data_IF_729504007427
#
_entry.id   IF_729504007427
#
_cell.length_a   1.000
_cell.length_b   1.000
_cell.length_c   1.000
_cell.angle_alpha   90.00
_cell.angle_beta   90.00
_cell.angle_gamma   90.00
#
_symmetry.space_group_name_H-M   'P 1'
#
loop_
_entity.id
_entity.type
_entity.pdbx_description
1 polymer ?
#
# COMPACT_ATOMS: atom_id res chain seq x y z
N UNK A 1 -1.32 9.31 19.19
CA UNK A 1 -2.11 8.39 18.10
C UNK A 1 -1.63 7.13 17.61
N UNK A 2 -2.15 5.75 17.66
CA UNK A 2 -1.11 4.84 16.88
C UNK A 2 -1.74 4.65 15.27
N UNK A 3 -0.65 4.12 14.43
CA UNK A 3 -1.30 3.40 13.15
C UNK A 3 -2.32 2.36 13.35
N UNK A 4 -3.61 2.47 12.72
CA UNK A 4 -4.85 1.73 12.74
C UNK A 4 -4.71 0.23 12.04
N UNK A 5 -4.01 0.80 10.59
CA UNK A 5 -3.66 -0.80 9.84
C UNK A 5 -2.15 -0.25 9.08
N UNK A 6 -1.30 -1.04 8.68
CA UNK A 6 -0.31 -0.62 7.97
C UNK A 6 -0.55 -1.37 6.80
N UNK A 7 -0.29 -0.46 5.70
CA UNK A 7 0.14 -1.13 4.09
C UNK A 7 1.19 -1.39 3.52
N UNK A 8 1.73 -2.50 3.14
CA UNK A 8 2.79 -2.77 2.88
C UNK A 8 2.77 -3.38 1.16
N UNK A 9 3.98 -2.93 0.40
CA UNK A 9 3.63 -3.33 -1.11
C UNK A 9 3.80 -4.67 -1.16
N UNK A 10 3.28 -5.15 -2.03
CA UNK A 10 3.97 -6.72 -2.20
C UNK A 10 4.15 -6.70 -3.96
N UNK A 11 5.44 -7.30 -4.01
CA UNK A 11 5.59 -6.85 -5.03
C UNK A 11 5.33 -8.34 -6.02
N UNK A 12 4.38 -8.79 -6.87
CA UNK A 12 4.03 -9.84 -7.52
C UNK A 12 4.10 -9.97 -9.11
N UNK A 13 4.77 -10.34 -9.50
CA UNK A 13 4.86 -10.43 -10.76
C UNK A 13 3.45 -10.46 -11.67
N UNK A 14 3.58 -10.87 -12.90
CA UNK A 14 2.64 -10.36 -13.91
C UNK A 14 1.24 -11.07 -13.80
N UNK A 15 2.03 -12.70 -13.56
CA UNK A 15 1.46 -14.03 -13.73
C UNK A 15 0.20 -13.97 -12.42
N UNK A 16 0.35 -12.98 -11.25
CA UNK A 16 0.01 -13.10 -9.50
C UNK A 16 0.91 -13.71 -8.99
N UNK A 17 1.63 -14.35 -9.50
CA UNK A 17 2.72 -15.37 -8.28
C UNK A 17 3.74 -14.25 -7.44
N UNK A 18 4.12 -14.81 -6.31
CA UNK A 18 4.81 -13.71 -5.42
C UNK A 18 6.58 -14.82 -5.51
N UNK A 19 6.98 -13.74 -6.14
CA UNK A 19 8.68 -13.71 -6.55
C UNK A 19 9.40 -13.84 -5.22
N UNK A 20 10.75 -13.81 -5.14
CA UNK A 20 11.68 -13.62 -4.05
C UNK A 20 11.67 -12.63 -3.11
N UNK A 21 11.42 -11.46 -3.91
CA UNK A 21 11.32 -10.17 -3.39
C UNK A 21 10.14 -10.24 -2.17
N UNK A 22 8.97 -10.84 -2.45
CA UNK A 22 7.90 -11.17 -1.97
C UNK A 22 8.11 -11.70 -0.61
N UNK A 23 9.31 -12.39 -0.44
CA UNK A 23 9.36 -13.28 0.83
C UNK A 23 10.43 -12.52 1.69
N UNK A 24 11.12 -11.38 1.05
CA UNK A 24 11.73 -10.65 1.99
C UNK A 24 10.89 -9.57 2.14
N UNK A 25 9.84 -9.23 1.05
CA UNK A 25 8.58 -8.06 2.11
C UNK A 25 8.34 -8.86 3.14
N UNK A 26 7.40 -10.18 3.15
CA UNK A 26 6.75 -11.20 4.11
C UNK A 26 8.00 -10.97 5.39
N UNK A 27 9.57 -10.97 5.44
CA UNK A 27 9.97 -11.30 6.68
C UNK A 27 10.25 -9.95 7.13
N UNK A 28 10.18 -9.01 6.14
CA UNK A 28 10.34 -7.52 6.79
C UNK A 28 9.07 -7.21 8.02
N UNK A 29 7.53 -7.70 7.29
CA UNK A 29 6.40 -7.53 7.90
C UNK A 29 6.25 -8.27 8.85
N UNK A 30 6.90 -9.35 9.52
CA UNK A 30 6.87 -10.57 10.50
C UNK A 30 8.18 -9.46 11.60
N UNK A 31 8.95 -8.88 10.91
CA UNK A 31 9.66 -8.42 11.64
C UNK A 31 9.46 -7.08 12.37
N UNK A 32 8.45 -6.11 11.64
CA UNK A 32 7.89 -4.89 12.25
C UNK A 32 6.81 -5.54 13.04
N UNK A 33 6.08 -6.33 12.99
CA UNK A 33 5.07 -6.87 14.13
C UNK A 33 5.75 -7.60 15.52
N UNK A 34 6.70 -8.36 15.31
CA UNK A 34 7.23 -8.17 16.75
C UNK A 34 8.21 -7.28 17.10
N UNK A 35 8.21 -6.31 16.48
CA UNK A 35 9.05 -5.07 17.31
C UNK A 35 7.69 -3.97 17.54
N UNK A 36 6.74 -4.56 17.30
CA UNK A 36 5.69 -3.72 17.65
C UNK A 36 5.17 -3.44 19.28
N UNK A 37 5.23 -2.52 20.16
CA UNK A 37 4.65 -2.85 21.36
C UNK A 37 2.48 -3.10 21.31
N UNK A 38 2.36 -2.95 20.17
CA UNK A 38 0.78 -2.97 19.93
C UNK A 38 0.77 -4.32 18.99
N UNK A 39 -0.41 -5.01 18.76
CA UNK A 39 -0.80 -5.40 17.17
C UNK A 39 -0.98 -4.87 16.10
N UNK A 40 -0.41 -5.02 15.38
CA UNK A 40 -0.08 -3.79 13.93
C UNK A 40 -1.14 -5.19 12.84
N UNK A 41 -2.18 -4.48 12.04
CA UNK A 41 -3.12 -4.99 11.56
C UNK A 41 -2.46 -4.79 10.13
N UNK A 42 -1.53 -5.72 9.56
CA UNK A 42 -0.72 -6.00 8.26
C UNK A 42 -1.81 -6.46 7.03
N UNK A 43 -1.65 -5.03 6.05
CA UNK A 43 -2.36 -5.17 4.74
C UNK A 43 -1.21 -5.58 3.58
N UNK A 44 -1.25 -6.58 3.11
CA UNK A 44 -0.27 -6.44 1.94
C UNK A 44 -0.77 -5.99 0.40
N UNK A 45 -0.60 -5.29 0.05
CA UNK A 45 -1.21 -4.36 -1.14
C UNK A 45 -0.49 -4.81 -2.44
N UNK A 46 -1.13 -5.26 -3.59
CA UNK A 46 -0.38 -5.80 -4.66
C UNK A 46 -0.19 -4.55 -5.55
N UNK A 47 1.42 -4.42 -6.00
CA UNK A 47 2.03 -3.13 -6.71
C UNK A 47 1.47 -3.01 -7.96
N UNK A 48 1.14 -3.83 -8.56
CA UNK A 48 0.90 -3.97 -10.08
C UNK A 48 -0.57 -2.81 -10.75
N UNK A 49 -1.14 -2.63 -9.77
CA UNK A 49 -2.17 -1.42 -10.11
C UNK A 49 -1.45 -0.58 -10.01
N UNK A 50 -0.09 0.12 -9.71
CA UNK A 50 0.01 1.34 -9.10
C UNK A 50 1.37 2.19 -10.17
N UNK A 51 1.75 1.08 -11.34
CA UNK A 51 2.93 1.49 -11.59
C UNK A 51 2.55 2.87 -13.04
N UNK A 52 1.40 2.72 -13.28
CA UNK A 52 1.02 4.28 -14.34
C UNK A 52 1.16 5.44 -13.66
N UNK A 53 0.27 5.03 -12.09
CA UNK A 53 0.05 7.01 -11.36
C UNK A 53 1.30 6.64 -10.92
N UNK A 54 2.15 5.92 -10.15
CA UNK A 54 3.51 6.39 -9.85
C UNK A 54 4.83 6.90 -10.72
N UNK A 55 4.36 6.08 -12.29
CA UNK A 55 4.97 6.91 -13.31
C UNK A 55 4.58 8.38 -13.87
N UNK A 56 3.21 8.66 -13.84
CA UNK A 56 2.36 9.87 -13.53
C UNK A 56 3.21 10.74 -12.43
N UNK A 57 2.93 10.28 -11.54
CA UNK A 57 3.43 11.25 -10.38
C UNK A 57 4.78 11.91 -10.08
N UNK A 58 6.03 10.62 -10.85
CA UNK A 58 7.39 11.26 -10.98
C UNK A 58 7.59 11.93 -11.99
N UNK A 59 6.75 11.58 -12.88
CA UNK A 59 6.84 12.54 -14.34
C UNK A 59 6.15 14.17 -14.27
N UNK A 60 5.21 14.30 -13.38
CA UNK A 60 4.40 15.14 -12.97
C UNK A 60 5.48 16.29 -12.14
N UNK A 61 6.15 15.94 -11.63
CA UNK A 61 7.46 16.53 -10.47
C UNK A 61 9.02 16.97 -11.15
N UNK A 62 9.17 17.21 -12.58
CA UNK A 62 9.72 17.52 -13.63
C UNK A 62 10.92 17.96 -13.21
N UNK A 63 11.67 17.08 -12.32
CA UNK A 63 13.18 17.91 -11.42
C UNK A 63 13.91 16.68 -11.56
N UNK A 64 14.45 15.58 -12.62
CA UNK A 64 15.13 14.46 -12.38
C UNK A 64 16.75 14.55 -12.18
N UNK A 65 17.17 15.86 -11.66
CA UNK A 65 18.43 15.85 -11.41
C UNK A 65 19.38 15.43 -9.75
N UNK A 66 17.99 16.00 -8.83
CA UNK A 66 18.99 16.08 -7.14
C UNK A 66 17.82 15.24 -5.95
N UNK A 67 17.16 14.29 -6.33
CA UNK A 67 16.37 13.59 -5.43
C UNK A 67 17.37 12.58 -4.44
N UNK A 68 17.08 12.96 -3.23
CA UNK A 68 17.46 11.48 -2.32
C UNK A 68 16.68 10.54 -2.37
N UNK A 69 17.41 9.45 -2.50
CA UNK A 69 16.48 8.13 -2.04
C UNK A 69 15.13 7.94 -1.21
N UNK A 70 15.41 8.60 -0.09
CA UNK A 70 14.16 8.28 0.60
C UNK A 70 12.86 9.56 0.31
N UNK A 71 13.21 10.44 -0.38
CA UNK A 71 11.72 10.92 -1.50
C UNK A 71 11.16 10.32 -2.17
N UNK A 72 12.28 9.72 -3.19
CA UNK A 72 11.37 8.46 -3.81
C UNK A 72 10.72 7.33 -3.52
N UNK A 73 11.30 6.78 -2.25
CA UNK A 73 10.40 5.85 -1.16
C UNK A 73 9.03 6.01 -0.64
N UNK A 74 9.03 7.61 -0.13
CA UNK A 74 8.01 7.98 0.14
C UNK A 74 7.06 8.64 -0.68
N UNK A 75 7.20 8.78 -1.94
CA UNK A 75 6.43 8.76 -2.79
C UNK A 75 5.80 7.27 -3.56
N UNK A 76 6.50 6.44 -3.34
CA UNK A 76 6.21 5.04 -3.76
C UNK A 76 4.84 4.80 -2.73
N UNK A 77 5.46 4.78 -1.55
CA UNK A 77 4.11 4.20 -0.59
C UNK A 77 3.22 5.43 -0.43
N UNK A 78 3.44 6.56 -0.59
CA UNK A 78 2.30 7.45 -0.72
C UNK A 78 1.25 6.73 -1.84
N UNK A 79 1.45 6.76 -3.22
CA UNK A 79 0.67 5.71 -4.18
C UNK A 79 0.19 4.80 -3.85
N UNK A 80 0.92 3.40 -3.35
CA UNK A 80 0.49 2.35 -2.50
C UNK A 80 -0.46 2.76 -1.55
N UNK A 81 -0.61 3.23 -0.68
CA UNK A 81 -1.47 3.71 -0.09
C UNK A 81 -2.96 4.07 -0.29
N UNK A 82 -2.46 4.93 -1.54
CA UNK A 82 -3.79 5.88 -2.28
C UNK A 82 -4.44 4.64 -3.01
N UNK A 83 -3.62 3.68 -3.61
CA UNK A 83 -4.27 2.84 -4.77
C UNK A 83 -5.07 1.35 -3.64
N UNK A 84 -4.86 1.36 -2.45
CA UNK A 84 -5.32 0.42 -1.11
C UNK A 84 -6.86 1.23 -0.72
N UNK A 85 -6.56 3.21 -0.57
CA UNK A 85 -7.43 3.91 -0.16
C UNK A 85 -8.88 3.66 -1.36
N UNK A 86 -8.45 3.75 -2.47
CA UNK A 86 -9.01 4.27 -3.20
C UNK A 86 -10.03 2.22 -3.70
N UNK A 87 -9.42 1.35 -3.56
CA UNK A 87 -10.31 0.04 -3.39
C UNK A 87 -11.15 -0.04 -2.37
N UNK A 88 -10.55 -0.20 -0.95
CA UNK A 88 -11.69 0.27 -0.34
C UNK A 88 -12.88 1.15 -0.37
N UNK A 89 -12.47 2.38 -0.02
CA UNK A 89 -13.85 3.03 -0.99
C UNK A 89 -15.32 2.94 -2.04
N UNK A 90 -14.17 1.53 -3.07
CA UNK A 90 -15.01 1.36 -3.90
C UNK A 90 -15.79 0.41 -3.40
N UNK A 91 -14.98 -0.68 -2.64
CA UNK A 91 -15.56 -1.91 -1.93
C UNK A 91 -16.96 -1.28 -1.23
N UNK A 92 -16.31 -0.46 -0.20
CA UNK A 92 -17.73 0.52 0.43
C UNK A 92 -18.73 0.75 -0.13
N UNK A 93 -18.57 1.40 -1.06
CA UNK A 93 -19.67 1.86 -2.18
C UNK A 93 -20.51 0.66 -2.84
N UNK A 94 -20.05 -0.51 -3.15
CA UNK A 94 -20.51 -2.11 -3.62
C UNK A 94 -21.07 -2.49 -2.42
N UNK A 95 -21.08 -2.17 -1.13
CA UNK A 95 -22.14 -2.93 -0.03
C UNK A 95 -22.90 -1.93 0.41
N UNK A 96 -23.83 -1.75 0.23
CA UNK A 96 -25.57 -0.84 1.08
C UNK A 96 -25.26 -0.85 2.32
N UNK A 97 -24.87 0.10 2.64
CA UNK A 97 -25.46 0.17 4.26
C UNK A 97 -26.08 -0.83 4.53
N UNK A 98 -25.74 -1.75 5.51
CA UNK A 98 -26.44 -2.69 6.81
C UNK A 98 -27.43 -1.76 7.26
N UNK A 99 -28.91 -1.91 6.92
CA UNK A 99 -29.49 -1.08 7.47
C UNK A 99 -29.71 -0.68 8.87
N UNK A 100 -29.89 0.89 9.00
CA UNK A 100 -30.37 1.39 10.27
C UNK A 100 -31.54 0.63 10.37
N UNK A 101 -31.71 -0.29 11.37
CA UNK A 101 -33.46 -0.80 11.73
C UNK A 101 -34.25 0.61 12.03
N UNK A 102 -34.81 0.78 11.09
CA UNK A 102 -36.04 1.53 11.30
C UNK A 102 -36.34 1.25 12.64
N UNK A 103 -36.67 2.38 13.87
CA UNK A 103 -37.72 2.32 14.76
C UNK A 103 -38.65 3.90 14.33
#
# INVERSE_FOLDING_TARGET
>A
QGAGVVVIGLPVGLSGREGPQAATVRAFAETLENASEEPLDIVFWDERLTSAVAERALEAQGRKKHRRSGEIDAIAAAVILQGYLDAERNSFRQQPPRGREAR
#
